data_IF_679349829447
#
_entry.id   IF_679349829447
#
_cell.length_a   1.000
_cell.length_b   1.000
_cell.length_c   1.000
_cell.angle_alpha   90.00
_cell.angle_beta   90.00
_cell.angle_gamma   90.00
#
_symmetry.space_group_name_H-M   'P 1'
#
loop_
_entity.id
_entity.type
_entity.pdbx_description
1 polymer ?
#
# COMPACT_ATOMS: atom_id res chain seq x y z
N UNK A 1 -18.41 -0.98 -14.42
CA UNK A 1 -17.18 0.23 -14.13
C UNK A 1 -18.20 0.43 -12.65
N UNK A 2 -17.41 0.94 -12.03
CA UNK A 2 -17.96 1.24 -10.54
C UNK A 2 -18.31 3.11 -11.15
N UNK A 3 -19.73 3.14 -10.05
CA UNK A 3 -19.59 4.52 -10.52
C UNK A 3 -19.35 5.73 -9.65
N UNK A 4 -18.47 5.24 -8.51
CA UNK A 4 -17.81 5.53 -7.03
C UNK A 4 -16.77 6.54 -7.46
N UNK A 5 -16.33 7.83 -6.96
CA UNK A 5 -15.28 7.92 -6.37
C UNK A 5 -13.70 7.56 -6.32
N UNK A 6 -12.54 7.53 -6.59
CA UNK A 6 -11.35 6.63 -6.49
C UNK A 6 -11.08 7.72 -5.83
N UNK A 7 -10.42 7.28 -4.24
CA UNK A 7 -9.38 7.90 -3.32
C UNK A 7 -8.47 7.31 -4.00
N UNK A 8 -7.24 7.63 -3.28
CA UNK A 8 -6.13 6.94 -3.43
C UNK A 8 -4.54 7.74 -2.31
N UNK A 9 -5.12 6.71 -1.10
CA UNK A 9 -3.91 7.22 -0.29
C UNK A 9 -2.41 7.07 -0.78
N UNK A 10 -1.98 8.04 0.01
CA UNK A 10 -0.27 8.01 -0.48
C UNK A 10 0.63 8.44 0.55
N UNK A 11 1.94 8.30 1.09
CA UNK A 11 2.48 8.81 2.01
C UNK A 11 2.79 10.65 1.19
N UNK A 12 3.80 11.59 2.48
CA UNK A 12 4.42 12.28 1.90
C UNK A 12 5.44 12.65 1.32
N UNK A 13 5.94 11.83 0.21
CA UNK A 13 6.47 11.63 -0.46
C UNK A 13 6.75 12.51 -1.34
N UNK A 14 7.94 13.77 -2.15
CA UNK A 14 7.32 15.17 -3.03
C UNK A 14 7.28 14.96 -4.05
N UNK A 15 7.30 14.03 -4.90
CA UNK A 15 7.04 13.53 -6.34
C UNK A 15 5.16 12.65 -6.27
N UNK A 16 4.45 12.77 -5.46
CA UNK A 16 3.27 12.26 -5.02
C UNK A 16 2.42 13.66 -5.32
N UNK A 17 3.44 15.14 -4.54
CA UNK A 17 2.63 16.52 -4.93
C UNK A 17 2.88 17.17 -6.23
N UNK A 18 3.57 16.68 -6.82
CA UNK A 18 4.28 16.92 -8.23
C UNK A 18 3.08 17.72 -8.76
N UNK A 19 2.93 18.95 -9.17
CA UNK A 19 2.20 19.56 -10.38
C UNK A 19 1.72 18.88 -11.15
N UNK A 20 2.37 17.83 -11.98
CA UNK A 20 2.10 16.57 -12.93
C UNK A 20 1.22 15.68 -12.47
N UNK A 21 1.59 15.00 -11.14
CA UNK A 21 0.98 14.02 -10.68
C UNK A 21 -0.26 14.29 -10.26
N UNK A 22 -0.70 15.95 -9.75
CA UNK A 22 -1.77 15.94 -9.36
C UNK A 22 -2.63 16.11 -10.51
N UNK A 23 -2.03 16.86 -11.78
CA UNK A 23 -2.94 17.10 -13.33
C UNK A 23 -3.71 15.74 -13.64
N UNK A 24 -2.81 14.57 -13.27
CA UNK A 24 -2.70 13.16 -13.63
C UNK A 24 -4.04 12.77 -12.93
N UNK A 25 -3.96 12.93 -11.73
CA UNK A 25 -5.07 12.57 -10.42
C UNK A 25 -6.49 13.02 -11.04
N UNK A 26 -6.58 14.45 -11.09
CA UNK A 26 -7.47 14.86 -11.72
C UNK A 26 -8.26 14.52 -12.95
N UNK A 27 -7.24 14.37 -13.76
CA UNK A 27 -7.33 13.88 -15.18
C UNK A 27 -8.33 12.73 -15.03
N UNK A 28 -8.07 11.44 -14.43
CA UNK A 28 -8.47 10.35 -14.13
C UNK A 28 -9.62 10.42 -13.10
N UNK A 29 -9.99 11.59 -12.63
CA UNK A 29 -11.09 11.69 -11.40
C UNK A 29 -10.55 10.75 -9.77
N UNK A 30 -9.22 10.48 -10.14
CA UNK A 30 -8.33 10.00 -9.24
C UNK A 30 -8.24 11.37 -7.87
N UNK A 31 -8.70 11.00 -6.71
CA UNK A 31 -8.72 12.06 -5.22
C UNK A 31 -7.65 11.69 -4.59
N UNK A 32 -6.47 12.27 -4.48
CA UNK A 32 -5.05 11.91 -3.62
C UNK A 32 -5.23 12.85 -2.08
N UNK A 33 -5.23 11.50 -1.53
CA UNK A 33 -5.41 12.09 0.27
C UNK A 33 -3.82 11.41 0.54
N UNK A 34 -2.95 12.64 1.21
CA UNK A 34 -1.68 12.43 2.12
C UNK A 34 -2.21 11.56 3.71
N UNK A 35 -1.45 10.81 3.71
CA UNK A 35 -1.21 11.02 5.21
C UNK A 35 -0.23 11.51 6.06
N UNK A 36 -0.78 11.92 7.41
CA UNK A 36 -0.12 13.23 7.94
C UNK A 36 1.13 12.96 8.30
N UNK A 37 2.72 13.57 8.64
CA UNK A 37 3.36 13.70 7.81
C UNK A 37 4.28 12.88 9.43
N UNK A 38 5.61 11.70 9.15
CA UNK A 38 5.50 10.39 10.16
C UNK A 38 5.03 9.73 10.56
N UNK A 39 3.57 9.51 9.74
CA UNK A 39 2.55 8.35 10.41
C UNK A 39 2.26 7.25 9.32
N UNK A 40 4.01 6.52 8.97
CA UNK A 40 3.40 5.28 8.35
C UNK A 40 2.83 4.53 8.77
N UNK A 41 2.44 4.16 9.74
CA UNK A 41 0.67 2.82 10.15
C UNK A 41 -0.22 3.74 9.66
N UNK A 42 -0.95 4.57 8.97
CA UNK A 42 -1.89 5.10 8.63
C UNK A 42 -1.71 5.19 7.69
N UNK A 43 -0.82 4.38 6.74
CA UNK A 43 -0.79 4.03 5.64
C UNK A 43 -0.86 2.56 5.48
N UNK A 44 -2.20 1.90 4.57
CA UNK A 44 -2.09 0.27 4.73
C UNK A 44 -1.22 -0.06 3.92
N UNK A 45 -0.72 0.35 2.84
CA UNK A 45 0.35 -0.12 2.06
C UNK A 45 1.51 -0.88 2.62
N UNK A 46 1.88 -0.20 3.96
CA UNK A 46 2.78 -0.38 4.91
C UNK A 46 2.21 -2.10 5.48
N UNK A 47 1.28 -2.78 5.93
CA UNK A 47 0.52 -3.29 6.20
C UNK A 47 0.92 -4.65 5.07
N UNK A 48 0.79 -4.28 3.94
CA UNK A 48 1.47 -5.34 2.84
C UNK A 48 2.49 -5.49 2.38
N UNK A 49 3.14 -4.47 3.00
CA UNK A 49 4.77 -4.74 2.26
C UNK A 49 5.28 -5.65 3.67
N UNK A 50 4.39 -5.29 5.13
CA UNK A 50 5.19 -6.31 6.02
C UNK A 50 5.16 -7.59 5.88
N UNK A 51 3.31 -7.78 5.23
CA UNK A 51 3.18 -9.44 4.78
C UNK A 51 4.03 -9.65 3.35
N UNK A 52 4.10 -9.03 2.65
CA UNK A 52 5.44 -9.15 1.68
C UNK A 52 7.01 -9.66 2.19
N UNK A 53 7.11 -8.62 3.31
CA UNK A 53 8.69 -9.09 4.34
C UNK A 53 8.63 -10.64 4.59
N UNK A 54 7.46 -10.85 5.84
CA UNK A 54 7.65 -11.79 5.90
C UNK A 54 7.22 -13.13 5.36
N UNK A 55 6.44 -13.38 3.80
CA UNK A 55 6.87 -13.89 2.74
C UNK A 55 8.13 -14.42 2.09
N UNK A 56 8.54 -12.85 2.01
CA UNK A 56 10.31 -13.43 1.67
C UNK A 56 10.59 -14.29 2.49
N UNK A 57 10.74 -14.02 3.91
CA UNK A 57 11.74 -14.04 4.79
C UNK A 57 12.51 -15.71 4.65
N UNK A 58 13.28 -15.96 5.10
CA UNK A 58 14.18 -17.22 4.92
C UNK A 58 14.10 -17.54 3.63
N UNK A 59 14.00 -17.11 2.33
CA UNK A 59 14.47 -16.87 0.84
C UNK A 59 15.77 -16.45 0.57
N UNK A 60 16.48 -17.39 -0.26
CA UNK A 60 17.67 -16.87 -1.12
C UNK A 60 17.31 -16.77 -1.92
N UNK A 61 18.07 -15.04 -2.87
CA UNK A 61 17.49 -14.85 -4.47
C UNK A 61 18.94 -14.74 -5.12
N UNK A 62 19.19 -15.45 -6.01
CA UNK A 62 20.57 -15.01 -6.74
C UNK A 62 20.66 -14.39 -7.71
N UNK A 63 19.09 -14.05 -8.09
CA UNK A 63 18.81 -13.05 -9.27
C UNK A 63 18.20 -11.36 -8.29
N UNK A 64 18.27 -10.57 -9.40
CA UNK A 64 16.71 -9.55 -9.35
C UNK A 64 15.62 -10.60 -9.95
N UNK A 65 15.49 -11.37 -10.96
CA UNK A 65 14.59 -11.32 -11.82
C UNK A 65 13.65 -13.07 -10.71
N UNK A 66 14.86 -13.54 -9.56
CA UNK A 66 13.93 -14.25 -8.50
C UNK A 66 12.98 -13.57 -7.46
N UNK A 67 13.49 -11.95 -7.42
CA UNK A 67 13.15 -11.32 -6.37
C UNK A 67 11.81 -10.91 -7.31
N UNK A 68 11.75 -10.59 -8.56
CA UNK A 68 10.46 -9.84 -9.16
C UNK A 68 9.43 -11.27 -9.25
N UNK A 69 9.65 -12.63 -9.40
CA UNK A 69 9.17 -13.14 -9.58
C UNK A 69 8.46 -13.77 -8.00
N UNK A 70 9.45 -13.85 -7.03
CA UNK A 70 8.80 -13.98 -5.85
C UNK A 70 7.81 -12.98 -5.57
N UNK A 71 7.98 -11.66 -5.83
CA UNK A 71 6.32 -10.26 -5.41
C UNK A 71 5.48 -10.84 -5.87
N UNK A 72 5.73 -11.05 -7.81
CA UNK A 72 4.66 -11.72 -8.67
C UNK A 72 3.46 -12.45 -8.00
N UNK A 73 4.27 -13.54 -7.27
CA UNK A 73 3.80 -14.54 -7.42
C UNK A 73 2.91 -14.46 -5.78
N UNK A 74 4.13 -13.68 -4.54
CA UNK A 74 3.00 -13.03 -3.37
C UNK A 74 2.04 -12.79 -3.92
N UNK A 75 1.61 -11.74 -4.75
CA UNK A 75 0.55 -10.56 -5.21
C UNK A 75 0.07 -11.57 -5.99
N UNK A 76 -0.28 -12.91 -6.71
CA UNK A 76 -1.02 -13.51 -7.40
C UNK A 76 -1.53 -14.40 -6.24
N UNK A 77 -0.88 -15.04 -5.35
CA UNK A 77 -1.50 -15.95 -4.19
C UNK A 77 -2.25 -15.48 -3.57
N UNK A 78 -1.90 -13.83 -3.50
CA UNK A 78 -3.13 -13.18 -2.14
C UNK A 78 -4.68 -12.58 -3.78
N UNK A 79 -4.28 -13.13 -5.36
CA UNK A 79 -5.61 -12.45 -6.19
C UNK A 79 -5.26 -10.71 -6.07
N UNK A 80 -4.20 -9.99 -5.73
CA UNK A 80 -4.25 -8.71 -5.73
C UNK A 80 -5.76 -8.25 -4.58
N UNK A 81 -5.87 -9.07 -3.77
CA UNK A 81 -6.84 -8.84 -3.12
C UNK A 81 -5.96 -8.86 -1.27
N UNK A 82 -6.10 -7.59 -0.10
CA UNK A 82 -6.07 -7.97 0.90
C UNK A 82 -6.88 -7.03 1.91
N UNK A 83 -7.11 -8.04 2.46
CA UNK A 83 -7.94 -8.19 3.47
C UNK A 83 -7.43 -7.60 4.87
N UNK A 84 -7.27 -6.50 4.62
CA UNK A 84 -6.73 -5.44 6.01
C UNK A 84 -7.88 -5.13 6.53
N UNK A 85 -7.36 -5.61 8.20
CA UNK A 85 -7.99 -4.56 9.06
C UNK A 85 -7.10 -3.32 9.81
N UNK A 86 -8.03 -2.61 9.42
CA UNK A 86 -7.07 -1.24 10.55
C UNK A 86 -6.73 -0.96 11.66
N UNK A 87 -7.83 -1.67 12.44
CA UNK A 87 -8.58 -1.72 13.96
C UNK A 87 -7.11 -2.45 14.14
N UNK A 88 -6.74 -3.73 13.38
CA UNK A 88 -6.21 -4.83 14.15
C UNK A 88 -4.77 -4.34 14.19
N UNK A 89 -4.30 -3.73 12.64
CA UNK A 89 -3.28 -3.35 12.31
C UNK A 89 -2.74 -2.63 13.30
N UNK A 90 -3.23 -1.30 13.21
CA UNK A 90 -3.21 -0.50 14.83
C UNK A 90 -3.26 -0.40 15.85
N UNK A 91 -3.54 -1.70 16.12
CA UNK A 91 -3.44 -2.37 17.59
C UNK A 91 -4.73 -1.42 18.20
N UNK A 92 -5.62 -0.93 17.81
CA UNK A 92 -6.89 0.19 18.10
C UNK A 92 -7.97 -1.34 19.15
N UNK A 93 -8.16 -2.77 18.63
CA UNK A 93 -8.55 -3.54 19.35
C UNK A 93 -7.85 -3.69 20.58
N UNK A 94 -6.75 -3.44 21.00
CA UNK A 94 -6.48 -3.56 22.10
C UNK A 94 -6.39 -2.36 23.43
N UNK A 95 -7.22 -1.52 22.94
CA UNK A 95 -6.84 -0.19 24.04
C UNK A 95 -8.82 -0.25 24.81
N UNK A 96 -8.53 -0.05 25.85
CA UNK A 96 -9.35 -0.65 27.15
C UNK A 96 -10.06 0.73 27.21
N UNK A 97 -10.94 0.76 26.98
CA UNK A 97 -12.47 1.95 26.86
C UNK A 97 -12.72 2.32 28.33
#
# INVERSE_FOLDING_TARGET
>A
MGSGRVYMVMDNYSPHKTKGTLEICSRKGIHPVFTPPYSPELNMAEAVFKSLKNYMSNKIFYTIEDVKNCIKQFFEENKYRFDLNAITYLGLDKIEV
#
